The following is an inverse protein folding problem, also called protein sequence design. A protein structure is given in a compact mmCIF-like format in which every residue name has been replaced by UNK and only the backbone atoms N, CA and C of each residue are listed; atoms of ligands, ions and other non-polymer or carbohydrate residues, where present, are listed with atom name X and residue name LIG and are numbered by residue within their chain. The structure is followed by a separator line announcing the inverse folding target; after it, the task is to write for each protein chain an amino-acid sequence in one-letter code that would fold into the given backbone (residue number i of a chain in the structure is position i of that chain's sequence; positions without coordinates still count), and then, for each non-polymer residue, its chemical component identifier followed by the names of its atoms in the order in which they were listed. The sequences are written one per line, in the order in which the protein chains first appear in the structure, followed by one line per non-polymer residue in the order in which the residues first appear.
data_IF_364079786222
#
_entry.id   IF_364079786222
#
_cell.length_a   1.000
_cell.length_b   1.000
_cell.length_c   1.000
_cell.angle_alpha   90.00
_cell.angle_beta   90.00
_cell.angle_gamma   90.00
#
_symmetry.space_group_name_H-M   'P 1'
#
loop_
_entity.id
_entity.type
_entity.pdbx_description
1 polymer ?
#
# COMPACT_ATOMS: atom_id res chain seq x y z
N UNK A 1 -18.67 -49.88 -10.23
CA UNK A 1 -18.29 -49.31 -9.64
C UNK A 1 -18.16 -47.31 -10.34
N UNK A 2 -18.91 -46.98 -9.89
CA UNK A 2 -19.17 -45.10 -9.46
C UNK A 2 -18.60 -44.46 -10.93
N UNK A 3 -19.52 -44.28 -11.40
CA UNK A 3 -19.81 -43.06 -12.43
C UNK A 3 -19.46 -41.70 -11.46
N UNK A 4 -18.79 -41.36 -10.80
CA UNK A 4 -19.17 -40.80 -9.94
C UNK A 4 -18.20 -39.12 -9.92
N UNK A 5 -16.98 -39.50 -11.05
CA UNK A 5 -15.81 -38.59 -11.42
C UNK A 5 -16.30 -36.87 -12.15
N UNK A 6 -17.55 -36.95 -13.19
CA UNK A 6 -18.00 -36.47 -14.21
C UNK A 6 -18.26 -34.94 -13.64
N UNK A 7 -19.06 -35.40 -11.99
CA UNK A 7 -20.25 -34.64 -11.70
C UNK A 7 -18.88 -33.29 -10.89
N UNK A 8 -18.39 -34.16 -9.89
CA UNK A 8 -17.03 -33.37 -8.99
C UNK A 8 -16.68 -31.90 -9.94
N UNK A 9 -16.13 -32.63 -11.02
CA UNK A 9 -15.13 -31.89 -11.88
C UNK A 9 -16.07 -30.56 -12.47
N UNK A 10 -17.86 -30.94 -12.63
CA UNK A 10 -18.14 -29.81 -12.70
C UNK A 10 -18.65 -28.94 -11.97
N UNK A 11 -18.71 -29.59 -10.46
CA UNK A 11 -18.97 -28.51 -9.19
C UNK A 11 -17.90 -27.96 -9.19
N UNK A 12 -16.49 -28.16 -8.93
CA UNK A 12 -15.08 -27.70 -8.80
C UNK A 12 -15.59 -26.27 -9.74
N UNK A 13 -15.38 -26.35 -10.92
CA UNK A 13 -15.78 -25.48 -12.16
C UNK A 13 -16.76 -24.24 -11.79
N UNK A 14 -17.89 -24.67 -11.42
CA UNK A 14 -19.04 -23.44 -10.48
C UNK A 14 -18.42 -22.84 -9.54
N UNK A 15 -17.58 -23.46 -8.33
CA UNK A 15 -17.18 -23.00 -7.43
C UNK A 15 -16.18 -22.00 -7.67
N UNK A 16 -15.16 -22.35 -8.23
CA UNK A 16 -14.01 -21.73 -9.13
C UNK A 16 -14.41 -20.21 -9.64
N UNK A 17 -15.78 -20.49 -10.50
CA UNK A 17 -16.22 -19.41 -11.45
C UNK A 17 -16.95 -18.38 -10.35
N UNK A 18 -17.33 -18.74 -9.51
CA UNK A 18 -18.29 -18.41 -8.31
C UNK A 18 -17.02 -17.20 -7.20
N UNK A 19 -16.08 -17.63 -7.19
CA UNK A 19 -14.72 -17.05 -6.29
C UNK A 19 -14.37 -16.19 -6.90
N UNK A 20 -13.92 -16.42 -8.22
CA UNK A 20 -13.66 -15.35 -9.25
C UNK A 20 -14.40 -14.15 -9.20
N UNK A 21 -15.63 -14.53 -9.56
CA UNK A 21 -16.52 -13.43 -9.39
C UNK A 21 -16.63 -12.61 -8.33
N UNK A 22 -16.40 -13.39 -7.72
CA UNK A 22 -16.59 -12.73 -5.45
C UNK A 22 -15.10 -11.63 -5.62
N UNK A 23 -14.16 -12.64 -6.10
CA UNK A 23 -13.26 -11.83 -6.13
C UNK A 23 -13.26 -10.50 -6.98
N UNK A 24 -13.47 -10.35 -7.82
CA UNK A 24 -13.94 -9.13 -8.92
C UNK A 24 -14.47 -8.13 -7.66
N UNK A 25 -15.56 -8.43 -6.76
CA UNK A 25 -16.30 -7.66 -6.19
C UNK A 25 -15.12 -7.52 -4.79
N UNK A 26 -14.31 -7.98 -4.36
CA UNK A 26 -13.50 -7.40 -3.82
C UNK A 26 -13.05 -5.82 -4.15
N UNK A 27 -13.59 -4.88 -3.59
CA UNK A 27 -12.82 -3.88 -4.00
C UNK A 27 -10.95 -3.54 -4.29
N UNK A 28 -10.77 -2.74 -4.81
CA UNK A 28 -9.64 -2.95 -5.66
C UNK A 28 -8.65 -2.39 -3.91
N UNK A 29 -7.70 -3.16 -3.72
CA UNK A 29 -6.93 -2.82 -2.46
C UNK A 29 -6.86 -1.68 -1.92
N UNK A 30 -7.39 -1.01 -0.91
CA UNK A 30 -7.00 0.13 -0.78
C UNK A 30 -6.20 0.58 -1.14
N UNK A 31 -6.44 1.99 -1.69
CA UNK A 31 -5.20 2.83 -2.57
C UNK A 31 -4.16 2.76 -1.58
N UNK A 32 -2.78 2.95 -2.49
CA UNK A 32 -1.47 2.32 -1.95
C UNK A 32 -1.50 3.74 -0.10
N UNK A 33 -2.05 5.11 -0.68
CA UNK A 33 -1.99 5.88 0.05
C UNK A 33 -3.26 6.30 0.69
N UNK A 34 -4.39 5.97 1.11
CA UNK A 34 -5.32 5.95 1.70
C UNK A 34 -4.79 5.77 2.99
N UNK A 35 -4.12 4.29 3.52
CA UNK A 35 -3.16 4.91 4.61
C UNK A 35 -2.14 5.24 5.17
N UNK A 36 -1.59 6.25 4.06
CA UNK A 36 0.06 6.65 4.10
C UNK A 36 -0.22 7.82 4.69
N UNK A 37 0.81 7.64 5.85
CA UNK A 37 0.57 9.11 6.78
C UNK A 37 2.45 9.13 6.76
N UNK A 38 2.87 10.69 6.33
CA UNK A 38 4.07 11.69 6.14
C UNK A 38 4.75 12.16 7.15
N UNK A 39 5.80 12.37 7.68
CA UNK A 39 6.26 13.65 7.99
C UNK A 39 6.78 14.75 7.11
N UNK A 40 6.10 15.98 7.03
CA UNK A 40 6.14 17.42 6.28
C UNK A 40 6.76 18.38 6.87
N UNK A 41 8.24 18.34 7.07
CA UNK A 41 8.54 19.25 7.61
C UNK A 41 9.66 20.06 7.57
N UNK A 42 10.53 20.79 7.47
CA UNK A 42 12.03 21.69 7.07
C UNK A 42 12.53 22.09 8.27
N UNK A 43 13.64 21.80 8.43
CA UNK A 43 14.31 22.81 9.83
C UNK A 43 13.79 23.03 11.03
N UNK A 44 12.98 22.06 11.64
CA UNK A 44 12.75 22.01 12.38
C UNK A 44 13.61 21.76 14.01
N UNK A 45 13.15 22.83 15.37
CA UNK A 45 14.07 22.81 16.16
C UNK A 45 14.70 21.40 17.02
N UNK A 46 13.30 20.24 16.84
CA UNK A 46 13.62 18.97 17.06
C UNK A 46 12.14 18.02 16.36
N UNK A 47 12.35 16.62 16.62
CA UNK A 47 11.76 15.68 15.62
C UNK A 47 10.90 15.94 16.53
N UNK A 48 9.91 15.76 17.34
CA UNK A 48 8.97 15.96 18.49
C UNK A 48 7.92 16.90 17.60
N UNK A 49 8.39 18.14 17.08
CA UNK A 49 7.42 19.09 16.42
C UNK A 49 7.08 18.79 15.03
N UNK A 50 7.68 17.79 14.47
CA UNK A 50 7.22 17.29 13.21
C UNK A 50 6.25 16.01 13.43
N UNK A 51 4.89 16.64 13.25
CA UNK A 51 4.06 15.36 13.14
C UNK A 51 3.36 14.80 11.53
N UNK A 52 3.04 13.52 11.61
CA UNK A 52 2.64 13.00 10.27
C UNK A 52 1.73 13.31 9.64
N UNK A 53 1.32 13.96 8.54
CA UNK A 53 0.20 14.26 7.45
C UNK A 53 -0.23 13.37 6.83
N UNK A 54 -1.80 12.85 6.90
CA UNK A 54 -2.03 12.02 5.02
C UNK A 54 -1.59 12.81 3.92
N UNK A 55 -1.19 11.45 3.37
CA UNK A 55 -0.71 11.43 2.09
C UNK A 55 -1.84 11.01 0.95
N UNK A 56 -1.36 12.01 -0.74
CA UNK A 56 -2.67 11.79 -1.51
C UNK A 56 -2.69 10.51 -1.42
N UNK A 57 -3.68 9.72 -1.95
CA UNK A 57 -4.19 8.36 -2.24
C UNK A 57 -3.39 7.87 -3.25
N UNK A 58 -3.00 8.77 -4.10
CA UNK A 58 -1.88 7.73 -5.07
C UNK A 58 -0.69 7.75 -4.38
N UNK A 59 -0.07 8.36 -3.58
CA UNK A 59 1.22 8.10 -3.17
C UNK A 59 1.50 6.89 -2.80
N UNK A 60 2.79 6.59 -2.51
CA UNK A 60 2.99 4.92 -2.50
C UNK A 60 4.24 4.84 -1.27
N UNK A 61 4.82 5.86 -1.11
CA UNK A 61 6.28 5.97 -0.19
C UNK A 61 6.39 7.50 0.22
N UNK A 62 7.08 7.54 1.43
CA UNK A 62 7.43 8.63 2.10
C UNK A 62 8.50 9.48 1.38
N UNK A 63 9.26 10.17 1.14
CA UNK A 63 10.63 10.51 0.62
C UNK A 63 10.97 11.91 1.96
N UNK A 64 12.51 11.73 1.82
CA UNK A 64 12.82 12.94 3.11
C UNK A 64 14.31 13.06 2.64
N UNK A 65 14.74 14.28 2.35
CA UNK A 65 15.80 14.45 2.71
C UNK A 65 16.55 15.30 3.71
N UNK A 66 18.06 14.99 3.32
CA UNK A 66 18.43 15.73 4.60
C UNK A 66 19.48 16.64 3.68
N UNK A 67 19.68 17.97 4.47
CA UNK A 67 20.78 18.94 4.06
C UNK A 67 21.85 19.13 4.98
N UNK A 68 22.73 19.24 4.52
CA UNK A 68 23.92 18.88 5.41
C UNK A 68 25.18 20.14 5.20
N UNK A 69 24.95 21.22 5.96
CA UNK A 69 26.12 22.29 5.93
C UNK A 69 27.52 22.06 6.68
N UNK A 70 28.83 22.11 5.59
CA UNK A 70 30.06 21.87 5.88
C UNK A 70 30.59 23.51 5.82
N UNK A 71 30.77 24.31 6.94
CA UNK A 71 31.71 25.04 6.99
C UNK A 71 33.21 24.92 7.28
N UNK A 72 33.57 25.65 6.26
CA UNK A 72 35.18 25.51 6.14
C UNK A 72 35.98 26.40 6.51
N UNK A 73 37.20 26.47 7.48
CA UNK A 73 37.31 27.69 7.74
C UNK A 73 38.46 27.77 6.96
N UNK A 74 38.68 29.16 6.05
CA UNK A 74 39.54 29.58 5.04
C UNK A 74 40.75 30.22 5.61
N UNK A 75 42.08 29.71 5.41
CA UNK A 75 43.20 30.17 6.37
C UNK A 75 43.41 31.79 6.03
#
# INVERSE_FOLDING_TARGET
MKAETSSVMGALVLVLWALLMSAECAGSPTGPGENLSCYQCFKVPSQAFCTPTACASTDRVCVSNAVIFTLTMVP
#
